data_IF_960259075599
#
_entry.id   IF_960259075599
#
_cell.length_a   1.000
_cell.length_b   1.000
_cell.length_c   1.000
_cell.angle_alpha   90.00
_cell.angle_beta   90.00
_cell.angle_gamma   90.00
#
_symmetry.space_group_name_H-M   'P 1'
#
loop_
_entity.id
_entity.type
_entity.pdbx_description
1 polymer ?
#
# COMPACT_ATOMS: atom_id res chain seq x y z
N UNK A 1 56.59 11.91 26.25
CA UNK A 1 55.39 11.83 25.58
C UNK A 1 54.33 12.17 25.78
N UNK A 2 53.80 11.42 24.81
CA UNK A 2 53.17 11.44 25.13
C UNK A 2 52.08 11.42 25.06
N UNK A 3 51.42 11.27 24.52
CA UNK A 3 50.84 11.29 24.74
C UNK A 3 49.40 10.80 23.68
N UNK A 4 48.94 10.80 23.56
CA UNK A 4 47.73 10.37 23.54
C UNK A 4 46.84 10.49 23.23
N UNK A 5 46.43 10.36 23.20
CA UNK A 5 44.78 9.78 23.05
C UNK A 5 43.76 9.52 22.68
N UNK A 6 42.97 9.66 22.72
CA UNK A 6 42.27 9.05 22.08
C UNK A 6 41.70 8.79 22.07
N UNK A 7 40.54 8.82 21.22
CA UNK A 7 40.14 8.82 20.92
C UNK A 7 38.54 8.23 21.00
N UNK A 8 38.74 8.14 20.74
CA UNK A 8 37.77 7.83 21.02
C UNK A 8 36.49 7.51 20.55
N UNK A 9 36.39 7.63 20.08
CA UNK A 9 35.08 7.41 19.86
C UNK A 9 34.30 6.88 19.59
N UNK A 10 33.50 7.68 19.62
CA UNK A 10 32.81 7.42 19.24
C UNK A 10 31.84 6.65 18.73
N UNK A 11 31.60 6.61 19.24
CA UNK A 11 30.59 6.21 18.78
C UNK A 11 29.38 5.92 18.68
N UNK A 12 29.21 5.90 18.94
CA UNK A 12 28.49 5.85 18.78
C UNK A 12 27.47 5.68 17.96
N UNK A 13 27.11 5.75 18.13
CA UNK A 13 26.65 5.82 17.43
C UNK A 13 25.60 5.21 16.82
N UNK A 14 25.37 5.68 16.83
CA UNK A 14 24.66 5.15 16.63
C UNK A 14 23.54 4.54 16.59
N UNK A 15 23.39 4.49 16.40
CA UNK A 15 22.78 3.59 16.53
C UNK A 15 21.68 3.89 16.83
N UNK A 16 21.53 3.76 17.22
CA UNK A 16 19.85 4.06 17.23
C UNK A 16 19.42 4.19 15.42
N UNK A 17 19.27 4.37 15.54
CA UNK A 17 18.58 4.65 14.15
C UNK A 17 18.04 3.77 14.53
N UNK A 18 17.94 3.63 14.41
CA UNK A 18 17.12 2.76 13.02
C UNK A 18 16.33 2.27 14.09
N UNK A 19 16.01 2.09 13.96
CA UNK A 19 15.68 1.51 14.59
C UNK A 19 13.87 1.57 14.24
N UNK A 20 13.76 1.99 14.43
CA UNK A 20 12.72 1.82 13.93
C UNK A 20 12.08 1.73 12.70
N UNK A 21 12.27 1.35 12.08
CA UNK A 21 11.75 1.49 11.69
C UNK A 21 10.79 0.06 11.22
N UNK A 22 11.16 -0.36 11.94
CA UNK A 22 10.58 -1.45 11.38
C UNK A 22 9.19 -1.48 11.56
N UNK A 23 8.53 -0.59 11.85
CA UNK A 23 7.73 -0.45 11.57
C UNK A 23 6.73 -0.59 9.69
N UNK A 24 6.87 -1.61 9.25
CA UNK A 24 6.05 -1.65 8.10
C UNK A 24 4.95 -0.55 7.65
N UNK A 25 5.05 0.16 6.58
CA UNK A 25 4.01 0.79 6.21
C UNK A 25 3.85 0.76 4.72
N UNK A 26 3.03 1.25 4.29
CA UNK A 26 2.24 1.55 3.05
C UNK A 26 3.06 3.07 1.81
N UNK A 27 3.19 2.66 0.69
CA UNK A 27 3.46 3.78 0.08
C UNK A 27 2.36 4.87 -0.40
N UNK A 28 2.39 5.73 -0.59
CA UNK A 28 1.65 6.62 -1.67
C UNK A 28 1.82 7.13 -2.69
N UNK A 29 0.96 7.31 -3.75
CA UNK A 29 1.67 7.48 -5.37
C UNK A 29 0.25 8.21 -5.53
N UNK A 30 0.22 9.02 -6.70
CA UNK A 30 -0.97 9.67 -7.42
C UNK A 30 -1.40 8.17 -8.24
N UNK A 31 -2.45 8.91 -9.27
CA UNK A 31 -3.15 8.40 -10.02
C UNK A 31 -2.36 8.00 -11.56
N UNK A 32 -1.34 8.81 -11.75
CA UNK A 32 -0.35 9.06 -12.85
C UNK A 32 0.73 7.49 -12.53
N UNK A 33 1.33 7.95 -11.21
CA UNK A 33 2.30 6.95 -10.73
C UNK A 33 1.58 5.70 -10.50
N UNK A 34 0.84 5.71 -10.08
CA UNK A 34 -0.12 4.02 -10.33
C UNK A 34 0.19 3.60 -11.60
N UNK A 35 -0.59 4.21 -12.77
CA UNK A 35 -1.01 4.18 -14.01
C UNK A 35 0.40 3.60 -14.64
N UNK A 36 1.11 4.24 -14.32
CA UNK A 36 2.69 3.95 -14.47
C UNK A 36 2.94 2.81 -13.84
N UNK A 37 3.15 2.66 -12.77
CA UNK A 37 3.53 1.26 -12.38
C UNK A 37 2.62 -0.05 -12.83
N UNK A 38 1.16 0.23 -13.36
CA UNK A 38 0.65 -0.90 -14.04
C UNK A 38 1.13 -1.44 -14.99
N UNK A 39 1.74 -0.18 -15.72
CA UNK A 39 2.49 -0.86 -17.24
C UNK A 39 3.58 -1.53 -16.86
N UNK A 40 4.54 -0.93 -16.06
CA UNK A 40 5.92 -1.58 -15.84
C UNK A 40 6.02 -3.02 -14.93
N UNK A 41 5.09 -3.25 -14.25
CA UNK A 41 4.99 -4.01 -13.39
C UNK A 41 4.42 -4.98 -14.13
N UNK A 42 4.30 -6.91 -13.07
CA UNK A 42 3.42 -7.20 -13.67
C UNK A 42 3.12 -8.37 -12.29
N UNK A 43 2.21 -8.95 -12.40
CA UNK A 43 1.71 -9.74 -11.12
C UNK A 43 1.17 -9.03 -10.12
N UNK A 44 0.88 -7.46 -9.70
CA UNK A 44 0.28 -7.01 -9.24
C UNK A 44 -1.72 -7.40 -9.01
N UNK A 45 -1.43 -6.80 -8.12
CA UNK A 45 -3.48 -6.53 -7.62
C UNK A 45 -3.90 -5.09 -7.55
N UNK A 46 -4.60 -5.19 -8.34
CA UNK A 46 -5.83 -3.60 -7.69
C UNK A 46 -6.46 -4.27 -7.18
N UNK A 47 -6.86 -3.14 -6.46
CA UNK A 47 -7.80 -3.84 -4.97
C UNK A 47 -8.53 -2.45 -4.76
N UNK A 48 -9.72 -2.51 -5.02
CA UNK A 48 -10.83 -1.82 -4.73
C UNK A 48 -11.54 -1.79 -3.63
N UNK A 49 -10.99 -0.83 -2.50
CA UNK A 49 -11.97 -1.13 -1.27
C UNK A 49 -13.37 -0.15 -1.11
N UNK A 50 -14.25 -0.65 -2.24
CA UNK A 50 -14.93 0.68 -2.47
C UNK A 50 -15.99 -0.45 -1.79
N UNK A 51 -17.59 -0.01 -1.47
CA UNK A 51 -18.32 -0.80 -1.17
C UNK A 51 -19.13 -1.77 -2.46
N UNK A 52 -19.03 -3.06 -2.53
CA UNK A 52 -19.64 -3.37 -3.62
C UNK A 52 -20.53 -2.99 -4.67
N UNK A 53 -21.60 -1.86 -3.86
CA UNK A 53 -22.20 -1.24 -4.81
C UNK A 53 -21.29 -0.10 -5.77
N UNK A 54 -20.75 0.46 -5.03
CA UNK A 54 -19.46 1.58 -5.44
C UNK A 54 -18.82 1.28 -7.00
N UNK A 55 -18.39 -0.12 -6.78
CA UNK A 55 -17.57 -1.09 -7.34
C UNK A 55 -18.40 -1.37 -8.61
N UNK A 56 -19.92 -1.70 -8.71
CA UNK A 56 -20.38 -2.39 -9.81
C UNK A 56 -20.48 -0.61 -10.66
N UNK A 57 -20.80 -0.03 -10.16
CA UNK A 57 -21.15 1.23 -10.74
C UNK A 57 -20.20 2.03 -11.18
N UNK A 58 -18.50 1.89 -11.45
CA UNK A 58 -17.49 2.63 -11.37
C UNK A 58 -16.31 1.50 -10.77
N UNK A 59 -15.38 1.50 -11.99
CA UNK A 59 -13.61 0.71 -11.11
C UNK A 59 -12.78 0.75 -11.98
N UNK A 60 -11.75 0.23 -11.90
CA UNK A 60 -10.54 -0.13 -12.63
C UNK A 60 -10.78 -1.17 -13.75
N UNK A 61 -10.85 -1.56 -14.52
CA UNK A 61 -10.18 -2.84 -14.80
C UNK A 61 -9.49 -3.59 -14.43
N UNK A 62 -9.77 -4.71 -14.37
CA UNK A 62 -9.08 -5.97 -13.59
C UNK A 62 -8.82 -5.65 -12.02
N UNK A 63 -9.69 -4.74 -11.80
CA UNK A 63 -9.64 -4.47 -10.12
C UNK A 63 -10.41 -5.64 -9.26
N UNK A 64 -9.97 -5.76 -8.15
CA UNK A 64 -10.96 -6.98 -7.28
C UNK A 64 -11.11 -5.91 -6.33
N UNK A 65 -12.46 -6.47 -5.69
CA UNK A 65 -13.49 -5.95 -4.76
C UNK A 65 -13.08 -6.25 -3.50
N UNK A 66 -12.81 -5.50 -2.23
CA UNK A 66 -12.82 -5.60 -1.30
C UNK A 66 -13.40 -5.00 -0.40
N UNK A 67 -14.04 -4.78 0.19
CA UNK A 67 -14.62 -3.50 0.43
C UNK A 67 -13.92 -2.89 2.34
N UNK A 68 -13.37 -1.67 2.16
CA UNK A 68 -12.61 -1.40 3.59
C UNK A 68 -13.29 -2.21 4.82
N UNK A 69 -14.70 -1.77 4.96
CA UNK A 69 -15.27 -2.34 6.50
C UNK A 69 -15.09 -3.34 6.34
N UNK A 70 -14.85 -4.52 5.31
CA UNK A 70 -14.47 -6.01 5.58
C UNK A 70 -13.71 -6.59 5.77
N UNK A 71 -12.50 -5.39 5.95
CA UNK A 71 -10.93 -6.09 6.44
C UNK A 71 -10.60 -6.09 8.07
N UNK A 72 -10.22 -6.76 8.44
CA UNK A 72 -10.45 -6.79 9.77
C UNK A 72 -9.07 -7.30 10.07
N UNK A 73 -9.01 -8.14 11.17
CA UNK A 73 -7.71 -9.28 11.22
C UNK A 73 -7.85 -10.25 11.04
N UNK A 74 -8.09 -11.06 10.09
CA UNK A 74 -7.80 -12.20 9.81
C UNK A 74 -7.41 -12.18 8.66
N UNK A 75 -7.32 -13.52 8.36
CA UNK A 75 -6.09 -13.11 6.52
C UNK A 75 -6.97 -13.12 5.75
N UNK A 76 -7.13 -12.63 4.04
CA UNK A 76 -7.55 -12.56 3.85
C UNK A 76 -7.42 -13.58 2.53
N UNK A 77 -8.40 -14.76 2.26
CA UNK A 77 -7.69 -15.90 1.12
C UNK A 77 -7.94 -15.14 -0.26
N UNK A 78 -8.29 -13.96 -0.89
CA UNK A 78 -8.30 -13.34 -2.03
C UNK A 78 -6.98 -12.85 -2.16
N UNK A 79 -6.05 -12.40 -1.39
CA UNK A 79 -4.60 -12.10 -1.07
C UNK A 79 -4.30 -12.84 -0.45
N UNK A 80 -3.24 -14.01 -0.88
CA UNK A 80 -2.95 -15.20 0.25
C UNK A 80 -1.33 -14.80 -0.34
N UNK A 81 -0.92 -13.87 -1.02
CA UNK A 81 0.46 -13.62 -1.14
C UNK A 81 1.03 -12.13 -0.32
N UNK A 82 1.31 -12.78 0.83
CA UNK A 82 1.80 -10.76 1.61
C UNK A 82 3.16 -9.98 1.01
N UNK A 83 3.63 -10.32 -0.28
CA UNK A 83 4.63 -10.17 -0.82
C UNK A 83 4.22 -9.63 -1.75
N UNK A 84 3.26 -9.50 -2.28
CA UNK A 84 2.38 -9.58 -3.53
C UNK A 84 2.55 -7.81 -3.68
N UNK A 85 2.81 -7.27 -4.70
CA UNK A 85 2.15 -5.33 -4.81
C UNK A 85 1.18 -5.71 -4.55
N UNK A 86 0.62 -5.17 -3.71
CA UNK A 86 -0.90 -4.34 -4.14
C UNK A 86 -1.07 -3.10 -4.14
N UNK A 87 -1.91 -2.59 -5.17
CA UNK A 87 -2.06 -1.15 -5.10
C UNK A 87 -3.42 -0.72 -5.22
N UNK A 88 -3.79 0.02 -3.92
CA UNK A 88 -4.97 0.34 -3.15
C UNK A 88 -5.54 1.88 -3.69
N UNK A 89 -6.91 1.32 -3.93
CA UNK A 89 -7.60 2.76 -4.15
C UNK A 89 -9.18 2.47 -3.43
N UNK A 90 -9.96 3.67 -3.68
CA UNK A 90 -11.20 3.92 -3.21
C UNK A 90 -12.01 5.05 -3.80
N UNK A 91 -12.52 5.42 -3.11
CA UNK A 91 -13.63 6.62 -4.11
C UNK A 91 -13.17 7.88 -4.10
N UNK A 92 -12.77 8.42 -2.85
CA UNK A 92 -11.96 9.51 -2.40
C UNK A 92 -10.78 9.41 -1.55
N UNK A 93 -10.14 8.41 -1.56
CA UNK A 93 -8.68 8.20 -1.07
C UNK A 93 -8.83 8.16 0.79
N UNK A 94 -9.81 8.04 1.15
CA UNK A 94 -9.95 8.34 2.77
C UNK A 94 -10.14 6.47 3.14
N UNK A 95 -10.86 5.77 2.91
CA UNK A 95 -10.88 4.36 2.95
C UNK A 95 -9.70 3.66 2.50
N UNK A 96 -9.25 3.78 0.89
CA UNK A 96 -8.03 3.36 0.50
C UNK A 96 -6.99 3.80 1.79
N UNK A 97 -6.57 4.12 2.37
CA UNK A 97 -5.63 4.86 3.51
C UNK A 97 -5.63 3.80 4.73
N UNK A 98 -7.47 3.72 5.18
CA UNK A 98 -7.64 2.83 6.15
C UNK A 98 -7.25 1.36 6.49
N UNK A 99 -7.47 0.34 4.08
CA UNK A 99 -7.45 -0.48 4.33
C UNK A 99 -5.80 -0.65 4.05
N UNK A 100 -4.85 0.39 3.76
CA UNK A 100 -3.88 0.05 3.48
C UNK A 100 -3.16 -0.04 4.92
N UNK A 101 -3.74 0.64 6.04
CA UNK A 101 -3.37 0.29 7.37
C UNK A 101 -3.30 -0.97 8.03
N UNK A 102 -4.82 -1.01 7.34
CA UNK A 102 -5.16 -2.52 7.76
C UNK A 102 -4.47 -3.81 7.08
N UNK A 103 -4.03 -3.76 6.03
CA UNK A 103 -2.79 -4.69 5.64
C UNK A 103 -1.72 -4.93 5.42
N UNK A 104 -1.19 -3.57 6.08
CA UNK A 104 0.03 -3.74 6.67
C UNK A 104 0.07 -4.59 7.81
N UNK A 105 -1.45 -4.46 8.70
CA UNK A 105 -1.12 -4.56 10.48
C UNK A 105 -0.89 -6.71 9.81
N UNK A 106 -1.81 -6.57 9.10
CA UNK A 106 -2.15 -8.07 8.92
C UNK A 106 -0.88 -8.64 7.72
N UNK A 107 0.29 -8.06 8.18
CA UNK A 107 1.15 -8.67 7.12
C UNK A 107 1.47 -8.78 5.86
N UNK A 108 0.96 -7.62 5.41
CA UNK A 108 1.71 -7.92 3.73
C UNK A 108 2.36 -6.38 3.81
N UNK A 109 3.18 -6.75 2.87
CA UNK A 109 4.74 -5.79 3.11
C UNK A 109 4.53 -5.18 2.09
N UNK A 110 4.25 -5.00 0.80
CA UNK A 110 4.47 -4.41 -0.82
C UNK A 110 3.06 -3.54 -1.03
N UNK A 111 2.50 -2.83 0.02
CA UNK A 111 0.93 -2.05 -0.51
C UNK A 111 1.27 -0.70 -0.89
N UNK A 112 0.69 -0.12 -1.69
CA UNK A 112 0.86 0.87 -2.41
C UNK A 112 -0.53 1.73 -2.55
N UNK A 113 -0.86 3.07 -1.96
CA UNK A 113 -1.88 3.05 -2.07
C UNK A 113 -2.18 4.45 -3.06
N UNK A 114 -3.40 4.80 -4.19
CA UNK A 114 -2.97 5.84 -4.70
C UNK A 114 -4.61 6.36 -4.95
N UNK A 115 -5.06 6.90 -3.99
CA UNK A 115 -6.18 7.64 -3.88
C UNK A 115 -7.36 7.28 -3.51
N UNK A 116 -7.99 8.01 -4.91
CA UNK A 116 -9.65 7.64 -5.32
C UNK A 116 -9.84 7.92 -6.88
N UNK A 117 -10.65 6.88 -7.03
CA UNK A 117 -11.52 6.51 -8.53
C UNK A 117 -11.91 8.25 -9.10
N UNK A 118 -12.52 9.13 -7.87
CA UNK A 118 -12.31 10.14 -8.74
C UNK A 118 -11.46 10.87 -9.24
N UNK A 119 -9.73 10.51 -8.71
CA UNK A 119 -8.82 11.32 -9.43
C UNK A 119 -8.37 10.59 -10.70
N UNK A 120 -8.69 9.51 -10.65
CA UNK A 120 -7.92 8.44 -11.49
C UNK A 120 -8.69 8.91 -13.21
N UNK A 121 -7.62 9.31 -13.91
CA UNK A 121 -8.22 9.39 -15.17
C UNK A 121 -7.85 8.38 -16.78
N UNK A 122 -7.62 7.00 -15.80
CA UNK A 122 -7.71 6.05 -16.95
C UNK A 122 -8.97 5.58 -17.40
N UNK A 123 -8.79 4.24 -17.96
CA UNK A 123 -10.36 3.87 -18.20
C UNK A 123 -10.98 3.01 -17.43
N UNK A 124 -12.43 3.08 -16.74
CA UNK A 124 -12.59 2.65 -16.10
C UNK A 124 -14.22 1.63 -16.19
N UNK A 125 -14.81 0.81 -16.15
CA UNK A 125 -15.72 0.30 -16.14
C UNK A 125 -16.68 -0.26 -15.18
N UNK A 126 -18.22 -0.51 -15.31
CA UNK A 126 -19.07 -0.89 -14.44
C UNK A 126 -19.25 -2.29 -14.65
N UNK A 127 -20.53 -2.34 -13.64
CA UNK A 127 -20.67 -4.00 -13.51
C UNK A 127 -19.65 -4.92 -12.80
N UNK A 128 -19.92 -6.40 -12.59
CA UNK A 128 -18.62 -6.88 -11.65
C UNK A 128 -17.69 -7.38 -11.98
N UNK A 129 -17.26 -7.51 -13.66
CA UNK A 129 -16.22 -8.01 -14.14
C UNK A 129 -15.26 -7.13 -13.81
#
# INVERSE_FOLDING_TARGET
MKKIIPFLMALLLLAGCGAQSEESTYRQVNAEEADSMMEEESGYIILDVQTAQEYSEKHIPGAINIPNETIGTEDIPELPDKEQLILVYCRSGNRSKQASEKLVKLGYTNIVEFGGINDWTGETVSGEA
#
